data_IF_495882104429
#
_entry.id   IF_495882104429
#
_cell.length_a   1.000
_cell.length_b   1.000
_cell.length_c   1.000
_cell.angle_alpha   90.00
_cell.angle_beta   90.00
_cell.angle_gamma   90.00
#
_symmetry.space_group_name_H-M   'P 1'
#
loop_
_entity.id
_entity.type
_entity.pdbx_description
1 polymer ?
#
# COMPACT_ATOMS: atom_id res chain seq x y z
N UNK A 1 18.60 17.94 24.84
CA UNK A 1 18.16 17.50 23.74
C UNK A 1 17.49 18.34 22.64
N UNK A 2 17.63 19.19 21.66
CA UNK A 2 16.62 20.08 21.06
C UNK A 2 15.59 19.62 20.02
N UNK A 3 14.59 20.02 20.29
CA UNK A 3 13.32 19.76 19.28
C UNK A 3 13.61 20.19 17.73
N UNK A 4 14.69 21.05 17.35
CA UNK A 4 14.71 21.07 16.35
C UNK A 4 15.11 20.00 15.00
N UNK A 5 15.58 18.71 15.45
CA UNK A 5 15.34 17.52 14.11
C UNK A 5 14.28 17.35 14.22
N UNK A 6 12.94 17.45 14.67
CA UNK A 6 11.83 17.03 14.69
C UNK A 6 11.11 18.06 13.39
N UNK A 7 11.20 19.27 13.54
CA UNK A 7 10.70 20.26 12.05
C UNK A 7 10.59 19.66 11.21
N UNK A 8 9.54 20.19 10.65
CA UNK A 8 9.37 19.55 8.77
C UNK A 8 10.11 20.20 7.82
N UNK A 9 10.81 21.29 8.52
CA UNK A 9 11.54 21.49 7.60
C UNK A 9 13.04 20.80 7.25
N UNK A 10 13.88 20.24 8.36
CA UNK A 10 14.82 19.69 9.15
C UNK A 10 14.73 17.88 8.67
N UNK A 11 13.49 17.67 8.35
CA UNK A 11 13.35 15.96 8.10
C UNK A 11 12.97 15.36 6.92
N UNK A 12 13.66 14.78 5.85
CA UNK A 12 13.83 14.27 4.62
C UNK A 12 11.89 13.64 4.89
N UNK A 13 11.46 14.24 3.25
CA UNK A 13 10.12 13.79 2.89
C UNK A 13 9.89 12.34 3.38
N UNK A 14 9.00 12.00 4.20
CA UNK A 14 8.80 10.36 4.34
C UNK A 14 7.72 9.89 3.16
N UNK A 15 7.38 10.83 2.83
CA UNK A 15 6.30 10.13 1.67
C UNK A 15 6.54 10.17 0.08
N UNK A 16 7.55 9.84 -0.17
CA UNK A 16 8.01 10.14 -1.66
C UNK A 16 7.69 8.68 -2.30
N UNK A 17 6.94 9.43 -3.82
CA UNK A 17 6.31 8.33 -4.36
C UNK A 17 7.14 7.04 -5.47
N UNK A 18 7.12 5.97 -5.68
CA UNK A 18 7.49 5.22 -5.91
C UNK A 18 6.77 4.33 -7.21
N UNK A 19 7.28 4.49 -8.73
CA UNK A 19 6.65 3.99 -9.79
C UNK A 19 7.20 2.39 -9.54
N UNK A 20 5.83 1.42 -9.87
CA UNK A 20 6.50 0.28 -9.75
C UNK A 20 5.80 -0.68 -11.20
N UNK A 21 5.94 -1.46 -11.83
CA UNK A 21 5.50 -2.42 -13.17
C UNK A 21 5.27 -3.39 -12.20
N UNK A 22 3.70 -3.82 -12.16
CA UNK A 22 2.49 -4.62 -11.50
C UNK A 22 2.65 -5.94 -12.53
N UNK A 23 2.15 -5.19 -14.04
CA UNK A 23 1.89 -5.94 -14.56
C UNK A 23 2.49 -5.88 -16.04
N UNK A 24 2.33 -7.04 -16.81
CA UNK A 24 3.17 -6.38 -18.47
C UNK A 24 1.47 -6.00 -19.11
N UNK A 25 0.08 -6.94 -18.78
CA UNK A 25 -0.84 -6.62 -19.24
C UNK A 25 -1.37 -5.58 -19.70
N UNK A 26 -1.11 -4.45 -18.34
CA UNK A 26 -1.37 -2.99 -18.52
C UNK A 26 -0.44 -2.23 -19.57
N UNK A 27 -1.21 -1.65 -20.43
CA UNK A 27 -0.97 -0.89 -21.66
C UNK A 27 -1.62 0.44 -21.95
N UNK A 28 -0.46 1.26 -22.27
CA UNK A 28 -0.76 2.64 -23.01
C UNK A 28 -1.45 2.36 -24.15
N UNK A 29 -2.07 3.67 -24.67
CA UNK A 29 -2.27 4.01 -26.40
C UNK A 29 -0.94 3.65 -27.22
N UNK A 30 0.15 3.85 -26.77
CA UNK A 30 1.43 3.35 -27.33
C UNK A 30 2.18 1.98 -27.08
N UNK A 31 1.16 1.02 -26.53
CA UNK A 31 1.60 -0.31 -26.05
C UNK A 31 2.45 -0.26 -24.72
N UNK A 32 3.43 1.32 -24.43
CA UNK A 32 4.03 1.02 -23.10
C UNK A 32 2.96 0.54 -22.06
N UNK A 33 3.99 -0.42 -20.77
CA UNK A 33 3.88 -1.03 -19.75
C UNK A 33 3.23 0.11 -19.00
N UNK A 34 2.03 0.05 -18.08
CA UNK A 34 1.50 1.28 -17.72
C UNK A 34 2.17 1.14 -16.13
N UNK A 35 2.70 1.79 -15.12
CA UNK A 35 3.18 1.76 -14.25
C UNK A 35 2.24 2.39 -13.18
N UNK A 36 2.33 1.75 -11.65
CA UNK A 36 1.53 1.75 -10.99
C UNK A 36 2.68 3.42 -10.10
N UNK A 37 1.43 3.83 -9.66
CA UNK A 37 2.31 4.86 -8.57
C UNK A 37 1.85 4.36 -6.95
N UNK A 38 2.96 4.07 -6.12
CA UNK A 38 2.66 3.79 -4.84
C UNK A 38 3.60 4.65 -3.54
N UNK A 39 3.19 4.96 -2.76
CA UNK A 39 3.24 5.82 -1.62
C UNK A 39 3.17 5.32 -0.37
N UNK A 40 4.59 5.67 0.33
CA UNK A 40 4.44 5.59 2.21
C UNK A 40 3.21 5.76 2.94
N UNK A 41 2.63 5.18 3.57
CA UNK A 41 1.14 5.50 4.33
C UNK A 41 1.44 6.30 5.38
N UNK A 42 0.71 7.03 5.55
CA UNK A 42 0.93 8.17 6.99
C UNK A 42 0.09 6.78 8.06
N UNK A 43 0.70 7.71 9.28
CA UNK A 43 0.39 6.87 10.89
C UNK A 43 -0.97 6.49 10.95
N UNK A 44 -1.54 7.52 10.49
CA UNK A 44 -3.43 6.78 11.01
C UNK A 44 -3.79 6.23 10.14
N UNK A 45 -3.20 5.69 8.87
CA UNK A 45 -4.00 4.62 7.90
C UNK A 45 -3.21 3.70 7.70
N UNK A 46 -2.59 3.41 8.78
CA UNK A 46 -1.77 1.89 9.20
C UNK A 46 -2.68 1.52 10.64
N UNK A 47 -2.90 2.68 11.41
CA UNK A 47 -3.78 2.23 12.61
C UNK A 47 -4.89 2.28 12.10
N UNK A 48 -5.40 3.06 10.90
CA UNK A 48 -7.15 2.43 10.59
C UNK A 48 -6.75 1.37 10.00
N UNK A 49 -6.22 0.58 9.34
CA UNK A 49 -5.49 -0.58 8.34
C UNK A 49 -5.85 -1.76 9.69
N UNK A 50 -5.08 -1.37 10.68
CA UNK A 50 -5.19 -2.30 11.81
C UNK A 50 -6.57 -2.77 12.57
N UNK A 51 -7.28 -1.46 12.58
CA UNK A 51 -8.38 -1.51 13.61
C UNK A 51 -9.11 -2.42 12.39
N UNK A 52 -9.78 -1.69 11.82
CA UNK A 52 -10.66 -2.53 10.37
C UNK A 52 -10.52 -4.34 10.34
N UNK A 53 -9.20 -4.12 10.50
CA UNK A 53 -8.73 -5.74 10.44
C UNK A 53 -9.30 -6.06 11.89
N UNK A 54 -9.68 -6.17 12.60
CA UNK A 54 -9.96 -6.52 14.00
C UNK A 54 -11.90 -6.78 13.65
N UNK A 55 -11.99 -7.85 13.65
CA UNK A 55 -13.33 -8.34 13.92
C UNK A 55 -13.73 -8.52 14.93
N UNK A 56 -14.63 -7.90 15.73
CA UNK A 56 -15.14 -8.48 17.57
C UNK A 56 -17.06 -9.11 17.50
N UNK A 57 -16.33 -10.27 17.62
CA UNK A 57 -17.82 -11.14 18.08
C UNK A 57 -18.09 -11.65 19.40
N UNK A 58 -19.12 -10.99 19.99
CA UNK A 58 -19.21 -10.76 21.76
C UNK A 58 -17.93 -10.31 22.39
N UNK A 59 -17.47 -11.28 23.24
CA UNK A 59 -16.17 -11.29 23.83
C UNK A 59 -14.71 -11.30 23.29
N UNK A 60 -15.02 -12.02 22.19
CA UNK A 60 -13.57 -12.48 21.83
C UNK A 60 -13.45 -11.58 20.26
N UNK A 61 -12.30 -10.89 20.06
CA UNK A 61 -11.69 -10.12 18.86
C UNK A 61 -11.10 -10.78 18.22
N UNK A 62 -10.81 -10.83 16.67
CA UNK A 62 -10.19 -11.64 15.90
C UNK A 62 -9.63 -10.66 14.82
N UNK A 63 -8.04 -11.16 15.12
CA UNK A 63 -7.29 -9.70 13.17
C UNK A 63 -7.69 -10.87 12.23
N UNK A 64 -7.99 -10.47 11.49
CA UNK A 64 -7.98 -10.71 9.87
C UNK A 64 -7.10 -10.15 9.55
N UNK A 65 -5.79 -10.42 9.49
CA UNK A 65 -4.79 -10.49 8.51
C UNK A 65 -4.98 -10.03 7.05
N UNK A 66 -5.98 -10.78 6.11
CA UNK A 66 -5.87 -10.16 4.48
C UNK A 66 -6.90 -9.06 4.73
N UNK A 67 -7.51 -8.66 5.74
CA UNK A 67 -8.30 -6.83 5.72
C UNK A 67 -6.85 -6.05 5.93
N UNK A 68 -6.12 -6.49 6.86
CA UNK A 68 -4.78 -5.60 6.93
C UNK A 68 -4.39 -5.42 6.17
N UNK A 69 -3.74 -6.42 4.87
CA UNK A 69 -2.69 -6.22 3.63
C UNK A 69 -3.41 -5.17 2.91
N UNK A 70 -4.45 -5.97 3.08
CA UNK A 70 -5.94 -5.14 1.62
C UNK A 70 -5.49 -3.59 1.98
N UNK A 71 -5.81 -3.35 2.95
CA UNK A 71 -5.81 -1.87 4.17
C UNK A 71 -4.42 -1.40 3.86
N UNK A 72 -3.47 -1.89 3.75
CA UNK A 72 -1.93 -1.34 3.22
C UNK A 72 -2.13 -1.62 1.80
N UNK A 73 -1.93 -2.13 0.71
CA UNK A 73 -2.47 -1.73 -0.45
C UNK A 73 -3.46 -0.64 -0.81
N UNK A 74 -4.73 -1.02 -0.59
CA UNK A 74 -5.19 0.24 -0.83
C UNK A 74 -4.92 1.54 -0.50
N UNK A 75 -3.83 1.99 1.09
CA UNK A 75 -3.82 2.86 1.03
C UNK A 75 -2.59 3.60 0.22
N UNK A 76 -1.71 2.60 -0.03
CA UNK A 76 -0.34 2.75 -0.32
C UNK A 76 -0.56 3.27 -1.94
N UNK A 77 -1.35 2.95 -2.91
CA UNK A 77 -1.80 2.74 -4.25
C UNK A 77 -2.67 4.54 -4.57
N UNK A 78 -1.42 4.91 -5.66
CA UNK A 78 -1.99 6.08 -6.00
C UNK A 78 -2.62 6.44 -7.31
N UNK A 79 -1.86 6.03 -8.15
CA UNK A 79 -1.88 5.71 -9.79
C UNK A 79 -2.12 3.73 -9.84
N UNK A 80 -3.25 3.36 -9.87
CA UNK A 80 -4.42 4.21 -10.98
C UNK A 80 -5.23 4.43 -9.37
N UNK A 81 -6.23 5.17 -9.57
CA UNK A 81 -7.07 5.50 -7.73
C UNK A 81 -8.03 4.47 -7.94
N UNK A 82 -7.79 3.56 -7.33
CA UNK A 82 -8.88 2.66 -6.69
C UNK A 82 -10.23 3.17 -6.19
N UNK A 83 -10.48 3.99 -6.36
CA UNK A 83 -11.58 4.96 -5.74
C UNK A 83 -12.04 5.66 -7.23
N UNK A 84 -11.52 5.64 -8.55
CA UNK A 84 -12.01 6.03 -9.44
C UNK A 84 -13.09 5.39 -9.84
N UNK A 85 -14.28 6.57 -10.12
CA UNK A 85 -15.78 5.90 -10.11
C UNK A 85 -15.71 4.70 -11.71
N UNK A 86 -15.07 5.70 -12.80
CA UNK A 86 -15.21 5.28 -14.61
C UNK A 86 -14.55 3.88 -14.63
N UNK A 87 -13.15 4.10 -13.44
CA UNK A 87 -12.41 2.09 -13.33
C UNK A 87 -13.42 1.47 -12.72
N UNK A 88 -13.76 1.35 -11.44
CA UNK A 88 -14.48 0.13 -10.96
C UNK A 88 -16.02 0.39 -11.89
N UNK A 89 -16.89 1.22 -12.84
CA UNK A 89 -17.89 0.94 -13.47
C UNK A 89 -16.60 -0.24 -14.62
N UNK A 90 -16.11 0.48 -15.49
CA UNK A 90 -15.21 -0.72 -16.29
C UNK A 90 -15.49 -2.15 -15.85
N UNK A 91 -14.65 -2.16 -14.31
CA UNK A 91 -15.34 -3.86 -13.80
C UNK A 91 -16.06 -3.85 -13.46
N UNK A 92 -17.41 -3.45 -13.59
CA UNK A 92 -18.73 -3.50 -12.61
C UNK A 92 -18.25 -3.54 -11.56
N UNK A 93 -17.41 -3.33 -10.45
CA UNK A 93 -17.80 -3.33 -8.98
C UNK A 93 -17.70 -1.64 -8.33
N UNK A 94 -17.57 -1.77 -7.11
CA UNK A 94 -18.06 -0.72 -6.61
C UNK A 94 -17.24 -0.01 -5.17
N UNK A 95 -15.96 -0.85 -5.40
CA UNK A 95 -15.03 -0.73 -4.09
C UNK A 95 -14.05 -0.97 -4.85
N UNK A 96 -12.39 -0.75 -3.33
CA UNK A 96 -11.36 -0.59 -4.44
C UNK A 96 -10.93 -2.14 -3.79
N UNK A 97 -11.31 -2.84 -3.10
CA UNK A 97 -11.25 -4.57 -2.74
C UNK A 97 -11.63 -4.88 -4.18
N UNK A 98 -12.94 -4.65 -4.19
CA UNK A 98 -13.53 -5.50 -5.63
C UNK A 98 -12.72 -5.68 -6.77
N UNK A 99 -12.32 -4.27 -6.98
CA UNK A 99 -11.66 -3.79 -7.95
C UNK A 99 -10.15 -4.28 -8.00
N UNK A 100 -9.16 -4.75 -7.64
CA UNK A 100 -7.95 -5.23 -7.03
C UNK A 100 -8.55 -6.85 -7.34
N UNK A 101 -9.60 -7.42 -6.81
CA UNK A 101 -9.43 -8.99 -7.39
C UNK A 101 -10.07 -9.26 -8.31
N UNK A 102 -10.95 -7.88 -9.77
CA UNK A 102 -11.05 -7.99 -10.42
C UNK A 102 -10.06 -7.94 -11.64
N UNK A 103 -9.28 -6.47 -11.20
CA UNK A 103 -8.16 -6.43 -12.03
C UNK A 103 -6.92 -7.05 -12.35
N UNK A 104 -6.48 -8.25 -11.01
CA UNK A 104 -5.29 -8.32 -10.83
C UNK A 104 -5.35 -9.98 -10.46
N UNK A 105 -4.29 -10.75 -10.96
CA UNK A 105 -4.23 -12.19 -10.72
C UNK A 105 -3.52 -12.30 -9.67
N UNK A 106 -3.34 -13.86 -9.21
CA UNK A 106 -2.72 -13.50 -7.59
C UNK A 106 -1.25 -13.10 -7.73
N UNK A 107 -0.72 -13.95 -8.99
CA UNK A 107 0.93 -13.13 -9.05
C UNK A 107 1.18 -11.56 -8.91
N UNK A 108 0.31 -10.84 -9.99
CA UNK A 108 0.25 -9.47 -9.67
C UNK A 108 0.14 -9.05 -8.71
N UNK A 109 -0.98 -9.00 -7.62
CA UNK A 109 -1.56 -8.51 -6.29
C UNK A 109 -0.16 -9.03 -5.57
N UNK A 110 0.25 -10.30 -5.75
CA UNK A 110 1.91 -10.77 -4.83
C UNK A 110 2.52 -9.56 -4.62
N UNK A 111 3.20 -9.24 -6.22
CA UNK A 111 3.76 -8.42 -6.81
C UNK A 111 3.55 -6.70 -6.15
N UNK A 112 2.36 -6.13 -6.09
CA UNK A 112 1.85 -5.24 -5.33
C UNK A 112 1.94 -5.11 -4.57
N UNK A 113 1.03 -5.89 -3.48
CA UNK A 113 1.84 -6.37 -1.86
C UNK A 113 3.03 -6.10 -1.35
N UNK A 114 4.14 -6.78 -2.53
CA UNK A 114 5.25 -6.44 -2.23
C UNK A 114 6.22 -5.50 -1.81
N UNK A 115 5.57 -4.20 -2.95
CA UNK A 115 6.22 -3.39 -3.96
C UNK A 115 5.61 -2.25 -2.08
N UNK A 116 4.15 -2.85 -1.44
CA UNK A 116 3.40 -1.41 -0.72
C UNK A 116 3.89 -1.96 0.72
N UNK A 117 4.68 -3.42 0.67
CA UNK A 117 5.24 -3.54 2.20
C UNK A 117 6.59 -2.72 2.52
N UNK A 118 7.25 -3.24 1.14
CA UNK A 118 8.18 -2.24 0.91
C UNK A 118 8.32 -0.76 1.11
N UNK A 119 7.52 -0.38 0.41
CA UNK A 119 8.02 1.47 0.84
C UNK A 119 7.20 1.78 2.08
N UNK A 120 6.94 1.55 2.88
CA UNK A 120 6.07 1.08 4.14
C UNK A 120 7.23 0.69 4.99
N UNK A 121 8.33 0.18 4.71
CA UNK A 121 9.17 -0.55 5.85
C UNK A 121 8.58 -2.15 6.16
N UNK A 122 7.83 -2.70 6.17
CA UNK A 122 7.24 -3.99 6.35
C UNK A 122 7.86 -5.25 5.65
N UNK A 123 8.86 -4.73 5.34
CA UNK A 123 9.94 -5.74 4.87
C UNK A 123 11.18 -6.04 5.31
N UNK A 124 11.75 -5.48 5.99
CA UNK A 124 12.87 -5.51 6.60
C UNK A 124 13.01 -6.61 7.50
N UNK A 125 13.63 -7.17 7.88
CA UNK A 125 14.09 -7.93 9.12
C UNK A 125 14.66 -7.68 10.57
N UNK A 126 14.81 -8.32 11.28
CA UNK A 126 15.27 -7.62 12.33
C UNK A 126 16.88 -7.92 12.10
N UNK A 127 17.55 -8.51 11.39
CA UNK A 127 18.81 -8.21 10.99
C UNK A 127 19.20 -6.90 9.97
N UNK A 128 18.05 -6.63 9.13
CA UNK A 128 18.51 -5.38 8.21
C UNK A 128 18.17 -4.37 8.83
N UNK A 129 16.98 -4.19 10.13
CA UNK A 129 17.35 -2.76 10.69
C UNK A 129 18.45 -3.28 11.76
N UNK A 130 19.24 -3.96 12.22
CA UNK A 130 20.25 -3.81 12.90
C UNK A 130 21.63 -3.19 12.17
N UNK A 131 22.00 -3.59 11.09
CA UNK A 131 22.90 -3.01 10.03
C UNK A 131 22.20 -1.52 9.69
N UNK A 132 21.38 -1.58 9.34
CA UNK A 132 20.95 0.12 9.28
C UNK A 132 21.14 1.41 10.23
N UNK A 133 21.53 0.74 11.42
CA UNK A 133 21.83 1.74 12.57
C UNK A 133 23.48 1.57 13.02
N UNK A 134 23.69 0.85 12.06
CA UNK A 134 25.29 0.89 12.57
C UNK A 134 25.89 2.27 11.63
N UNK A 135 25.17 2.27 10.93
CA UNK A 135 25.76 3.78 9.70
C UNK A 135 25.12 4.99 9.70
#
# INVERSE_FOLDING_TARGET
>A
MSLTGFFKENVVSAFNEKQIVVSDRFKDENGEVLKWTIKPMKASQILEASDNAVVTRGRTAEFKSSQYFLGIVINSVVYPDLNNAELQDSYGVMDSYSLLNAMLNAEEFQRLQTECNKINGLDKTFEDLKDEVKN
#
